data_IF_329279220343
#
_entry.id   IF_329279220343
#
_cell.length_a   1.000
_cell.length_b   1.000
_cell.length_c   1.000
_cell.angle_alpha   90.00
_cell.angle_beta   90.00
_cell.angle_gamma   90.00
#
_symmetry.space_group_name_H-M   'P 1'
#
loop_
_entity.id
_entity.type
_entity.pdbx_description
1 polymer ?
#
# COMPACT_ATOMS: atom_id res chain seq x y z
N UNK A 1 -2.95 -1.00 9.85
CA UNK A 1 -3.00 -2.55 10.01
C UNK A 1 -4.49 -3.08 10.07
N UNK A 2 -5.31 -3.83 9.12
CA UNK A 2 -6.55 -4.14 8.88
C UNK A 2 -6.16 -5.78 9.38
N UNK A 3 -7.08 -5.63 10.68
CA UNK A 3 -6.89 -7.10 11.47
C UNK A 3 -7.86 -7.78 10.65
N UNK A 4 -7.02 -9.57 10.50
CA UNK A 4 -7.82 -10.48 9.94
C UNK A 4 -9.24 -10.77 10.57
N UNK A 5 -9.93 -10.87 9.51
CA UNK A 5 -11.39 -11.26 10.31
C UNK A 5 -11.93 -12.23 9.51
N UNK A 6 -12.88 -13.10 9.20
CA UNK A 6 -13.44 -14.12 8.96
C UNK A 6 -15.16 -13.68 8.29
N UNK A 7 -15.53 -12.94 8.66
CA UNK A 7 -16.81 -11.96 7.69
C UNK A 7 -15.93 -11.71 6.66
N UNK A 8 -17.21 -11.94 5.45
CA UNK A 8 -17.00 -11.96 4.64
C UNK A 8 -16.61 -10.36 3.64
N UNK A 9 -17.07 -9.46 4.65
CA UNK A 9 -17.35 -8.15 4.26
C UNK A 9 -15.89 -7.20 4.90
N UNK A 10 -15.37 -7.97 5.87
CA UNK A 10 -14.59 -7.38 6.66
C UNK A 10 -13.15 -8.14 6.07
N UNK A 11 -12.92 -8.81 5.52
CA UNK A 11 -11.67 -9.66 4.70
C UNK A 11 -10.36 -8.73 4.86
N UNK A 12 -9.25 -9.05 4.98
CA UNK A 12 -8.17 -8.11 4.87
C UNK A 12 -7.96 -8.55 3.48
N UNK A 13 -7.31 -7.20 2.20
CA UNK A 13 -7.47 -7.70 0.91
C UNK A 13 -5.95 -8.41 0.86
N UNK A 14 -5.22 -8.45 1.81
CA UNK A 14 -4.41 -9.67 1.40
C UNK A 14 -4.67 -10.73 1.57
N UNK A 15 -5.82 -10.89 2.11
CA UNK A 15 -6.04 -12.22 2.60
C UNK A 15 -7.15 -13.02 1.23
N UNK A 16 -7.93 -12.08 0.51
CA UNK A 16 -8.40 -11.95 -1.19
C UNK A 16 -7.29 -12.36 -2.02
N UNK A 17 -5.94 -12.04 -1.67
CA UNK A 17 -4.82 -12.54 -3.04
C UNK A 17 -4.81 -10.83 -3.56
N UNK A 18 -5.34 -9.89 -3.47
CA UNK A 18 -5.62 -8.95 -4.08
C UNK A 18 -4.87 -7.67 -3.38
N UNK A 19 -3.85 -8.10 -2.66
CA UNK A 19 -2.55 -6.64 -1.96
C UNK A 19 -1.63 -7.22 -1.85
N UNK A 20 -0.51 -6.37 -1.86
CA UNK A 20 0.84 -6.55 -2.10
C UNK A 20 1.53 -5.14 -1.33
N UNK A 21 2.45 -6.15 -0.66
CA UNK A 21 3.31 -4.82 -0.07
C UNK A 21 4.34 -5.08 -0.21
N UNK A 22 5.20 -3.64 -1.02
CA UNK A 22 6.50 -3.24 -1.66
C UNK A 22 7.20 -2.26 -1.26
N UNK A 23 8.83 -2.16 -1.68
CA UNK A 23 9.43 -0.83 -1.47
C UNK A 23 9.90 -0.95 -2.88
N UNK A 24 10.80 -0.27 -2.88
CA UNK A 24 11.68 0.07 -4.17
C UNK A 24 12.98 -0.02 -3.54
N UNK A 25 13.98 -1.06 -4.62
CA UNK A 25 15.02 -1.32 -4.89
C UNK A 25 16.55 -0.31 -5.66
N UNK A 26 17.57 -0.18 -5.65
CA UNK A 26 18.56 -0.02 -6.17
C UNK A 26 18.46 -0.54 -7.22
N UNK A 27 20.06 -0.46 -8.51
CA UNK A 27 20.34 -1.68 -9.37
C UNK A 27 21.32 -2.79 -8.34
N UNK A 28 21.58 -2.38 -7.65
CA UNK A 28 22.40 -3.35 -6.40
C UNK A 28 21.66 -3.92 -5.45
N UNK A 29 19.89 -3.93 -5.79
CA UNK A 29 19.25 -4.59 -4.88
C UNK A 29 18.92 -4.27 -3.58
N UNK A 30 19.36 -2.70 -3.36
CA UNK A 30 19.64 -2.39 -2.19
C UNK A 30 18.14 -1.40 -1.80
N UNK A 31 17.23 -1.57 -0.49
CA UNK A 31 15.98 -0.87 -0.85
C UNK A 31 16.12 0.56 -0.66
N UNK A 32 15.58 1.72 -1.00
CA UNK A 32 16.38 3.09 -0.95
C UNK A 32 15.16 3.38 0.26
N UNK A 33 15.50 4.77 1.10
CA UNK A 33 15.36 4.98 2.29
C UNK A 33 13.71 5.51 1.42
N UNK A 34 12.50 5.39 2.44
CA UNK A 34 11.65 5.86 2.50
C UNK A 34 10.86 6.78 3.76
N UNK A 35 11.62 7.02 4.65
CA UNK A 35 11.48 7.62 5.71
C UNK A 35 10.94 6.92 6.58
N UNK A 36 10.39 6.04 6.85
CA UNK A 36 9.32 5.05 7.70
C UNK A 36 9.82 3.64 7.91
N UNK A 37 9.81 2.84 8.76
CA UNK A 37 10.31 1.54 8.71
C UNK A 37 8.96 0.62 7.74
N UNK A 38 8.93 -0.36 7.34
CA UNK A 38 8.28 -0.96 7.11
C UNK A 38 7.18 -1.86 8.14
N UNK A 39 5.76 -1.55 7.74
CA UNK A 39 5.55 -2.13 8.92
C UNK A 39 5.34 -1.36 9.93
N UNK A 40 5.63 0.10 10.05
CA UNK A 40 5.77 0.82 10.91
C UNK A 40 4.64 1.46 11.08
N UNK A 41 3.85 1.43 12.41
CA UNK A 41 2.96 2.24 12.42
C UNK A 41 2.60 3.32 13.36
N UNK A 42 2.93 4.18 12.52
CA UNK A 42 2.97 5.61 12.74
C UNK A 42 2.80 6.92 11.39
N UNK A 43 2.53 8.15 12.29
CA UNK A 43 2.00 9.31 11.26
C UNK A 43 3.19 9.31 9.86
N UNK A 44 4.65 8.62 10.73
CA UNK A 44 5.41 8.89 9.24
C UNK A 44 5.31 8.23 8.14
N UNK A 45 4.29 6.81 8.48
CA UNK A 45 3.78 5.43 7.45
C UNK A 45 2.75 6.09 6.33
N UNK A 46 2.19 7.27 6.39
CA UNK A 46 1.02 7.76 5.69
C UNK A 46 1.80 8.05 4.53
N UNK A 47 1.85 7.85 3.06
CA UNK A 47 1.88 8.03 1.72
C UNK A 47 2.34 9.80 1.39
N UNK A 48 1.72 10.44 2.15
CA UNK A 48 1.08 11.76 1.88
C UNK A 48 2.36 12.69 3.10
N UNK A 49 3.15 11.27 3.64
CA UNK A 49 3.40 12.11 5.29
C UNK A 49 4.58 13.27 4.79
N UNK A 50 5.69 13.18 4.18
CA UNK A 50 6.21 14.51 3.53
C UNK A 50 5.71 15.60 2.54
N UNK A 51 4.48 15.02 2.21
CA UNK A 51 4.19 16.13 1.54
C UNK A 51 3.16 17.32 2.04
N UNK A 52 2.68 16.71 3.76
CA UNK A 52 2.28 17.55 4.34
C UNK A 52 3.35 18.46 4.90
N UNK A 53 4.62 17.65 5.78
CA UNK A 53 5.99 18.56 6.14
C UNK A 53 5.97 19.87 4.92
N UNK A 54 6.30 19.62 3.66
CA UNK A 54 6.39 20.46 2.86
C UNK A 54 5.63 21.79 3.00
N UNK A 55 3.99 21.29 3.05
CA UNK A 55 3.24 21.98 3.40
C UNK A 55 2.76 22.90 4.53
N UNK A 56 3.31 22.44 5.58
CA UNK A 56 3.77 23.44 7.03
C UNK A 56 4.87 23.93 7.37
N UNK A 57 6.18 23.27 6.73
CA UNK A 57 7.16 24.20 6.84
C UNK A 57 7.57 24.83 5.69
N UNK A 58 6.90 24.72 4.50
CA UNK A 58 7.48 25.70 3.22
C UNK A 58 8.90 25.22 2.58
N UNK A 59 9.64 24.27 3.23
CA UNK A 59 10.56 23.78 2.80
C UNK A 59 10.86 21.72 3.29
N UNK A 60 11.69 21.17 2.65
CA UNK A 60 12.42 19.83 2.92
C UNK A 60 13.85 20.11 3.14
N UNK A 61 14.57 19.25 4.44
CA UNK A 61 16.04 18.48 3.49
C UNK A 61 16.35 18.38 2.71
N UNK A 62 17.61 18.23 2.37
CA UNK A 62 17.81 17.17 0.89
C UNK A 62 17.28 15.39 1.26
N UNK A 63 17.55 15.03 2.32
CA UNK A 63 17.07 13.87 2.45
C UNK A 63 15.33 13.43 2.65
N UNK A 64 14.48 14.66 3.24
CA UNK A 64 13.12 14.22 3.11
C UNK A 64 12.74 14.45 1.48
N UNK A 65 13.23 15.40 1.04
CA UNK A 65 12.89 15.69 -0.30
C UNK A 65 13.22 14.27 -1.15
N UNK A 66 14.42 13.39 -1.07
CA UNK A 66 14.67 12.39 -1.46
C UNK A 66 13.38 11.14 -1.24
N UNK A 67 13.24 11.08 0.28
CA UNK A 67 11.93 9.95 0.62
C UNK A 67 10.91 10.47 -0.31
N UNK A 68 10.36 12.02 -0.16
CA UNK A 68 9.08 12.13 -0.97
C UNK A 68 8.93 11.34 -2.25
N UNK A 69 10.41 11.97 -3.23
CA UNK A 69 10.40 11.23 -4.40
C UNK A 69 10.11 10.00 -4.20
N UNK A 70 11.16 9.28 -3.52
CA UNK A 70 11.19 7.49 -3.55
C UNK A 70 9.25 7.71 -3.44
N UNK A 71 8.85 8.11 -2.46
CA UNK A 71 7.02 7.58 -1.99
C UNK A 71 6.25 7.83 -3.70
N UNK A 72 6.72 8.90 -4.28
CA UNK A 72 6.00 9.55 -5.30
C UNK A 72 6.10 8.55 -6.49
N UNK A 73 7.70 8.11 -6.64
CA UNK A 73 7.51 6.94 -7.41
C UNK A 73 7.15 5.83 -7.16
N UNK A 74 7.25 5.07 -6.10
CA UNK A 74 6.69 4.05 -5.87
C UNK A 74 4.84 4.07 -6.37
N UNK A 75 4.32 5.41 -5.58
CA UNK A 75 3.19 5.62 -5.45
C UNK A 75 2.49 5.67 -7.59
N UNK A 76 3.49 6.40 -8.19
CA UNK A 76 2.88 6.53 -9.57
C UNK A 76 3.63 5.39 -10.64
N UNK A 77 4.56 4.75 -10.36
CA UNK A 77 4.49 3.26 -11.24
C UNK A 77 3.28 2.22 -10.49
N UNK A 78 3.01 2.05 -9.50
CA UNK A 78 1.52 1.15 -9.30
C UNK A 78 0.24 1.77 -9.57
N UNK A 79 -0.19 3.30 -9.75
CA UNK A 79 -1.06 3.61 -10.30
C UNK A 79 -0.66 3.50 -11.81
N UNK A 80 0.14 3.87 -12.26
CA UNK A 80 0.43 3.68 -13.81
C UNK A 80 -0.15 2.64 -14.00
N UNK A 81 -0.33 1.20 -13.61
CA UNK A 81 -0.56 -0.28 -13.90
C UNK A 81 -1.61 -0.57 -13.01
N UNK A 82 -2.57 0.22 -12.40
CA UNK A 82 -3.98 -0.04 -12.08
C UNK A 82 -4.31 -0.15 -10.57
N UNK A 83 -2.88 -0.44 -10.00
CA UNK A 83 -3.01 -0.58 -8.05
C UNK A 83 -3.45 0.89 -7.66
N UNK A 84 -3.78 0.72 -6.02
CA UNK A 84 -4.04 1.56 -5.61
C UNK A 84 -3.82 1.82 -4.42
N UNK A 85 -3.14 2.74 -4.02
CA UNK A 85 -2.40 2.71 -2.42
C UNK A 85 -3.22 3.21 -1.27
N UNK A 86 -3.02 2.31 -0.29
CA UNK A 86 -3.53 2.47 1.07
C UNK A 86 -3.00 3.73 1.68
N UNK A 87 -3.48 5.04 1.98
CA UNK A 87 -2.70 5.89 2.46
C UNK A 87 -2.27 6.15 3.87
N UNK A 88 -2.67 5.12 4.29
CA UNK A 88 -1.90 5.58 6.08
C UNK A 88 -0.28 4.26 5.59
N UNK A 89 0.19 3.41 4.69
CA UNK A 89 0.93 2.69 4.61
C UNK A 89 1.45 3.06 3.56
N UNK A 90 2.36 3.57 3.42
CA UNK A 90 3.38 4.00 1.50
C UNK A 90 4.11 2.81 0.96
N UNK A 91 3.67 1.60 1.20
CA UNK A 91 4.41 0.45 1.04
C UNK A 91 2.58 -0.45 0.46
N UNK A 92 1.44 -0.39 1.02
CA UNK A 92 0.58 -1.17 0.56
C UNK A 92 -0.17 -0.52 -0.19
N UNK A 93 -0.44 -1.87 -1.47
CA UNK A 93 -0.99 -1.28 -2.79
C UNK A 93 -2.38 -2.70 -2.98
N UNK A 94 -3.11 -2.41 -3.45
CA UNK A 94 -4.41 -2.88 -3.50
C UNK A 94 -5.00 -3.14 -4.63
N UNK A 95 -5.15 -4.27 -5.51
CA UNK A 95 -5.71 -4.72 -6.94
C UNK A 95 -6.75 -5.48 -6.46
N UNK A 96 -8.26 -5.16 -7.47
CA UNK A 96 -8.91 -6.15 -7.65
C UNK A 96 -10.11 -6.58 -6.25
N UNK A 97 -9.05 -5.75 -5.24
CA UNK A 97 -10.09 -5.84 -3.62
C UNK A 97 -11.12 -5.12 -3.35
N UNK A 98 -11.65 -5.28 -2.50
CA UNK A 98 -12.85 -4.21 -2.27
C UNK A 98 -11.89 -2.35 -2.13
N UNK A 99 -10.93 -2.69 -1.24
CA UNK A 99 -9.93 -1.21 -1.45
C UNK A 99 -9.84 -0.55 -2.99
N UNK A 100 -9.44 -1.15 -3.52
CA UNK A 100 -9.19 -1.06 -4.82
C UNK A 100 -10.18 -0.56 -5.54
N UNK A 101 -11.74 -1.52 -5.38
CA UNK A 101 -12.74 -1.19 -6.10
C UNK A 101 -13.16 0.96 -5.88
N UNK A 102 -12.89 0.78 -4.28
CA UNK A 102 -13.78 1.72 -3.65
C UNK A 102 -12.71 3.36 -4.43
N UNK A 103 -11.42 2.90 -4.19
CA UNK A 103 -10.62 4.14 -4.75
C UNK A 103 -10.61 4.30 -6.14
N UNK A 104 -10.59 3.51 -6.87
CA UNK A 104 -10.74 3.40 -8.43
C UNK A 104 -11.97 3.60 -8.92
N UNK A 105 -13.38 3.61 -8.35
CA UNK A 105 -14.65 3.78 -8.76
C UNK A 105 -15.12 2.36 -9.86
N UNK A 106 -14.85 1.53 -9.17
CA UNK A 106 -15.21 0.10 -9.82
C UNK A 106 -16.50 -0.20 -9.53
N UNK A 107 -17.39 -0.81 -10.05
CA UNK A 107 -18.60 -1.69 -9.66
C UNK A 107 -18.70 -3.00 -8.68
N UNK A 108 -17.28 -3.55 -9.12
CA UNK A 108 -16.98 -5.13 -8.99
C UNK A 108 -16.14 -5.19 -8.43
N UNK A 109 -15.53 -6.99 -7.55
CA UNK A 109 -14.22 -6.52 -7.37
C UNK A 109 -13.87 -7.81 -7.85
N UNK A 110 -12.41 -7.97 -8.79
CA UNK A 110 -11.90 -9.09 -9.02
C UNK A 110 -11.86 -10.68 -7.86
N UNK A 111 -11.02 -10.06 -6.85
CA UNK A 111 -11.18 -10.71 -5.56
C UNK A 111 -11.63 -10.79 -4.34
N UNK A 112 -12.47 -11.62 -3.62
CA UNK A 112 -12.92 -11.62 -2.39
C UNK A 112 -12.75 -12.81 -1.84
N UNK A 113 -13.70 -12.77 -0.55
CA UNK A 113 -13.37 -14.12 0.26
C UNK A 113 -13.85 -15.09 -0.72
N UNK A 114 -13.12 -16.07 0.00
CA UNK A 114 -13.38 -17.48 -0.61
C UNK A 114 -13.07 -18.51 0.59
N UNK A 115 -14.39 -19.41 0.71
CA UNK A 115 -13.78 -20.37 1.80
C UNK A 115 -13.45 -22.02 0.39
N UNK A 116 -12.20 -22.12 0.71
CA UNK A 116 -12.05 -22.95 0.03
C UNK A 116 -12.01 -24.24 0.83
N UNK A 117 -12.84 -25.60 0.00
CA UNK A 117 -12.76 -27.14 0.53
C UNK A 117 -11.53 -27.32 0.62
N UNK A 118 -11.47 -28.05 1.61
CA UNK A 118 -9.80 -28.63 1.86
C UNK A 118 -10.07 -29.91 1.51
N UNK A 119 -9.49 -30.34 0.47
CA UNK A 119 -9.69 -31.34 -0.61
C UNK A 119 -9.03 -32.64 0.12
N UNK A 120 -7.81 -32.02 0.86
CA UNK A 120 -6.92 -33.27 1.48
C UNK A 120 -6.58 -33.45 2.62
N UNK A 121 -7.79 -33.21 3.28
CA UNK A 121 -8.38 -33.53 4.63
C UNK A 121 -9.57 -34.07 4.94
N UNK A 122 -9.16 -35.47 4.87
CA UNK A 122 -10.57 -36.91 5.05
C UNK A 122 -10.07 -37.36 6.07
#
# INVERSE_FOLDING_TARGET
MAYPSVKPELVSGHCTGGSVDLTLADEKGRTVSMGSGFDETSERSYTDHYDRILETKGSLSLEEEDIRNNRRLLLNLMESVGFSNYPNEWWHFDYGNRNWAIRTGQENCIYGFVRPEMRWRN
#
